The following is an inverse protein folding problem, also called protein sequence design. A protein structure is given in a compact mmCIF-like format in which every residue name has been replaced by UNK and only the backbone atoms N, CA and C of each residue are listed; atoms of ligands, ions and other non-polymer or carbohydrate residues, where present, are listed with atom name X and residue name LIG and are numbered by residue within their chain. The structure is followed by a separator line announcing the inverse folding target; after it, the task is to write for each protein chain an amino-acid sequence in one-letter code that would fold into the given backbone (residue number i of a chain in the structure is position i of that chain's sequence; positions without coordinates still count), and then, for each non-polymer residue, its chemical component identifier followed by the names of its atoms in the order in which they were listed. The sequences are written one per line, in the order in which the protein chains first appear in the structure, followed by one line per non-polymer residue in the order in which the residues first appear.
data_IF_591950652332
#
_entry.id   IF_591950652332
#
_cell.length_a   1.000
_cell.length_b   1.000
_cell.length_c   1.000
_cell.angle_alpha   90.00
_cell.angle_beta   90.00
_cell.angle_gamma   90.00
#
_symmetry.space_group_name_H-M   'P 1'
#
loop_
_entity.id
_entity.type
_entity.pdbx_description
1 polymer ?
#
# COMPACT_ATOMS: atom_id res chain seq x y z
N UNK A 1 14.21 -20.05 -11.40
CA UNK A 1 14.17 -20.11 -10.44
C UNK A 1 12.29 -20.32 -10.08
N UNK A 2 12.58 -20.89 -8.63
CA UNK A 2 11.00 -21.64 -7.94
C UNK A 2 10.64 -20.62 -7.42
N UNK A 3 9.41 -20.81 -7.09
CA UNK A 3 8.62 -19.91 -6.11
C UNK A 3 9.11 -19.99 -4.29
N UNK A 4 9.53 -20.99 -4.28
CA UNK A 4 10.27 -21.35 -2.97
C UNK A 4 11.40 -20.43 -2.73
N UNK A 5 12.34 -20.45 -4.06
CA UNK A 5 13.37 -19.17 -3.86
C UNK A 5 12.91 -18.00 -3.77
N UNK A 6 12.01 -17.47 -4.58
CA UNK A 6 11.47 -16.70 -4.49
C UNK A 6 11.03 -15.58 -3.26
N UNK A 7 10.67 -16.45 -2.74
CA UNK A 7 9.92 -16.36 -0.90
C UNK A 7 10.98 -15.57 -0.29
N UNK A 8 12.30 -16.83 -0.05
CA UNK A 8 13.51 -16.44 0.45
C UNK A 8 14.23 -15.64 0.07
N UNK A 9 14.44 -15.37 -1.43
CA UNK A 9 15.33 -14.35 -1.36
C UNK A 9 14.72 -12.95 -1.75
N UNK A 10 13.36 -12.41 -1.69
CA UNK A 10 12.68 -11.17 -2.08
C UNK A 10 12.00 -11.07 -0.97
N UNK A 11 11.69 -11.89 -0.02
CA UNK A 11 10.95 -11.45 1.38
C UNK A 11 9.51 -11.56 1.07
N UNK A 12 9.00 -12.12 0.24
CA UNK A 12 7.38 -12.22 -0.29
C UNK A 12 6.73 -12.97 -0.11
N UNK A 13 5.77 -13.20 0.05
CA UNK A 13 4.86 -14.73 0.29
C UNK A 13 4.64 -15.12 -1.25
N UNK A 14 4.14 -16.12 -1.25
CA UNK A 14 4.04 -17.03 -2.36
C UNK A 14 2.57 -16.71 -2.56
N UNK A 15 1.82 -16.16 -1.60
CA UNK A 15 0.32 -15.54 -1.89
C UNK A 15 0.26 -14.38 -2.78
N UNK A 16 1.63 -13.60 -2.32
CA UNK A 16 1.68 -12.06 -2.77
C UNK A 16 2.68 -12.17 -4.20
N UNK A 17 3.01 -13.09 -4.76
CA UNK A 17 3.78 -13.22 -5.58
C UNK A 17 2.82 -14.05 -7.10
N UNK A 18 2.20 -14.46 -6.17
CA UNK A 18 0.33 -14.80 -7.47
C UNK A 18 -0.51 -14.17 -7.51
N UNK A 19 -0.24 -13.39 -6.65
CA UNK A 19 -1.24 -11.62 -6.57
C UNK A 19 -0.77 -10.95 -7.69
N UNK A 20 0.87 -11.18 -7.92
CA UNK A 20 1.26 -10.05 -8.55
C UNK A 20 1.01 -10.87 -10.23
N UNK A 21 1.60 -11.76 -9.98
CA UNK A 21 1.21 -12.65 -11.38
C UNK A 21 0.21 -12.40 -11.86
N UNK A 22 -1.28 -12.53 -10.94
CA UNK A 22 -2.86 -12.72 -11.43
C UNK A 22 -3.27 -10.85 -12.25
N UNK A 23 -2.27 -9.88 -11.48
CA UNK A 23 -2.25 -8.75 -11.85
C UNK A 23 -1.66 -8.48 -13.03
N UNK A 24 -0.90 -9.42 -13.81
CA UNK A 24 -0.38 -9.42 -14.93
C UNK A 24 1.11 -8.63 -15.08
N UNK A 25 2.22 -8.48 -13.72
CA UNK A 25 3.41 -8.21 -13.70
C UNK A 25 4.40 -8.95 -14.41
N UNK A 26 4.14 -10.40 -13.94
CA UNK A 26 5.10 -11.29 -14.66
C UNK A 26 3.85 -12.58 -15.12
N UNK A 27 4.77 -12.97 -16.32
CA UNK A 27 4.35 -14.41 -16.92
C UNK A 27 5.11 -15.54 -16.48
N UNK A 28 5.45 -16.14 -15.69
CA UNK A 28 6.62 -17.32 -15.26
C UNK A 28 6.05 -18.53 -15.98
N UNK A 29 6.95 -19.09 -17.15
CA UNK A 29 7.01 -20.35 -17.30
C UNK A 29 6.60 -21.41 -16.42
N UNK A 30 6.24 -22.35 -17.24
CA UNK A 30 6.09 -23.83 -16.30
C UNK A 30 6.62 -24.74 -16.86
N UNK A 31 7.29 -25.67 -15.89
CA UNK A 31 8.12 -26.81 -16.41
C UNK A 31 7.46 -28.24 -17.01
N UNK A 32 7.99 -28.94 -17.29
CA UNK A 32 7.52 -30.16 -17.34
C UNK A 32 6.19 -31.00 -16.54
N UNK A 33 6.89 -30.60 -15.09
CA UNK A 33 5.48 -31.07 -14.29
C UNK A 33 4.51 -30.39 -13.93
N UNK A 34 4.59 -28.98 -14.37
CA UNK A 34 3.90 -27.81 -14.37
C UNK A 34 3.77 -26.76 -13.05
N UNK A 35 5.10 -26.77 -12.80
CA UNK A 35 5.72 -26.13 -11.45
C UNK A 35 6.20 -24.66 -12.59
N UNK A 36 6.11 -23.45 -11.85
CA UNK A 36 6.56 -22.30 -12.11
C UNK A 36 8.16 -22.09 -12.19
N UNK A 37 8.38 -21.76 -12.88
CA UNK A 37 9.73 -21.21 -13.13
C UNK A 37 10.18 -19.55 -13.50
N UNK A 38 11.02 -19.08 -12.49
CA UNK A 38 10.94 -17.63 -13.15
C UNK A 38 11.92 -17.56 -13.30
N UNK A 39 12.08 -16.63 -14.52
CA UNK A 39 13.08 -15.98 -15.38
C UNK A 39 13.55 -14.80 -14.32
N UNK A 40 15.20 -14.19 -15.33
CA UNK A 40 15.64 -12.99 -13.86
C UNK A 40 14.92 -12.03 -14.20
N UNK A 41 13.92 -11.72 -15.63
CA UNK A 41 13.74 -10.50 -15.86
C UNK A 41 12.10 -10.65 -15.06
N UNK A 42 11.84 -11.89 -14.46
CA UNK A 42 10.31 -12.19 -13.62
C UNK A 42 10.94 -11.33 -12.39
N UNK A 43 11.69 -12.06 -11.71
CA UNK A 43 12.75 -11.73 -10.94
C UNK A 43 12.89 -9.96 -10.43
N UNK A 44 13.87 -8.96 -11.06
CA UNK A 44 13.72 -7.82 -11.72
C UNK A 44 12.78 -7.25 -11.48
N UNK A 45 11.52 -7.65 -11.97
CA UNK A 45 10.19 -6.78 -12.02
C UNK A 45 9.20 -6.85 -10.77
N UNK A 46 9.23 -8.21 -10.01
CA UNK A 46 9.30 -8.65 -8.70
C UNK A 46 9.55 -7.65 -7.57
N UNK A 47 11.01 -7.82 -7.72
CA UNK A 47 11.74 -6.25 -6.89
C UNK A 47 11.38 -5.09 -6.99
N UNK A 48 11.09 -4.36 -8.22
CA UNK A 48 10.53 -3.19 -8.93
C UNK A 48 9.35 -3.47 -8.33
N UNK A 49 8.28 -3.95 -8.37
CA UNK A 49 6.61 -4.07 -7.94
C UNK A 49 7.29 -3.95 -6.45
N UNK A 50 7.79 -4.82 -5.66
CA UNK A 50 8.23 -4.39 -3.96
C UNK A 50 8.44 -3.08 -3.65
N UNK A 51 9.45 -2.69 -4.31
CA UNK A 51 10.30 -0.84 -3.87
C UNK A 51 8.87 -0.51 -4.21
N UNK A 52 8.40 -0.31 -5.64
CA UNK A 52 7.24 0.25 -5.47
C UNK A 52 6.20 0.74 -4.12
N UNK A 53 5.90 -1.09 -4.09
CA UNK A 53 4.53 -1.22 -3.17
C UNK A 53 4.73 -0.74 -1.33
N UNK A 54 6.36 -0.95 -1.23
CA UNK A 54 6.72 -0.60 -0.03
C UNK A 54 6.52 1.32 0.45
N UNK A 55 6.54 2.08 -0.89
CA UNK A 55 6.31 3.67 -1.16
C UNK A 55 4.83 3.90 -0.66
N UNK A 56 3.95 2.89 -0.60
CA UNK A 56 2.45 2.80 -0.73
C UNK A 56 1.66 3.63 -1.98
N UNK A 57 2.40 3.01 -3.00
CA UNK A 57 1.95 3.49 -4.49
C UNK A 57 0.88 2.15 -4.88
N UNK A 58 -0.41 2.35 -5.13
CA UNK A 58 -1.00 1.80 -5.54
C UNK A 58 -0.57 0.48 -6.63
N UNK A 59 -1.66 -0.37 -6.94
CA UNK A 59 -1.40 -1.10 -8.19
C UNK A 59 -1.66 -0.97 -9.04
N UNK A 60 -2.58 0.11 -9.37
CA UNK A 60 -3.00 0.64 -10.72
C UNK A 60 -1.85 1.35 -11.20
N UNK A 61 -1.41 2.26 -10.04
CA UNK A 61 -0.44 3.26 -10.33
C UNK A 61 0.96 2.64 -10.37
N UNK A 62 1.42 1.42 -10.03
CA UNK A 62 2.72 0.75 -10.31
C UNK A 62 2.13 -0.02 -11.69
N UNK A 63 1.28 -0.48 -11.57
CA UNK A 63 1.19 -0.75 -13.63
C UNK A 63 1.07 0.35 -14.26
N UNK A 64 0.59 1.38 -14.29
CA UNK A 64 0.81 2.65 -14.83
C UNK A 64 2.05 3.36 -15.21
N UNK A 65 3.19 3.33 -14.10
CA UNK A 65 4.16 3.77 -13.62
C UNK A 65 5.59 2.78 -14.81
N UNK A 66 5.26 1.21 -14.76
CA UNK A 66 5.57 0.13 -15.51
C UNK A 66 5.48 0.22 -17.11
N UNK A 67 4.19 0.58 -17.12
CA UNK A 67 3.89 0.89 -18.99
C UNK A 67 4.22 2.13 -19.45
N UNK A 68 4.90 3.46 -18.60
CA UNK A 68 5.38 4.73 -19.01
C UNK A 68 3.94 5.31 -19.23
N UNK A 69 3.05 5.21 -18.69
CA UNK A 69 1.89 5.89 -18.85
C UNK A 69 1.91 7.05 -17.54
N UNK A 70 2.74 7.19 -16.26
CA UNK A 70 2.58 7.62 -15.37
C UNK A 70 3.87 8.00 -14.90
N UNK A 71 4.37 9.39 -14.56
CA UNK A 71 6.04 9.75 -14.37
C UNK A 71 6.09 9.21 -12.91
N UNK A 72 7.27 8.26 -12.29
CA UNK A 72 7.82 8.16 -11.37
C UNK A 72 7.77 9.02 -10.04
N UNK A 73 8.15 10.22 -10.72
CA UNK A 73 8.31 11.63 -9.79
C UNK A 73 7.09 12.39 -9.22
N UNK A 74 6.40 12.26 -10.55
CA UNK A 74 4.74 13.09 -10.64
C UNK A 74 4.40 11.63 -9.42
N UNK A 75 4.31 10.51 -9.54
CA UNK A 75 3.76 9.98 -8.30
C UNK A 75 4.36 10.15 -7.20
N UNK A 76 5.72 10.41 -7.31
CA UNK A 76 5.81 10.33 -5.28
C UNK A 76 5.79 11.98 -4.57
N UNK A 77 5.77 12.74 -5.92
CA UNK A 77 4.73 14.20 -5.52
C UNK A 77 3.20 13.77 -4.77
N UNK A 78 2.36 13.19 -5.44
CA UNK A 78 1.44 13.00 -5.39
C UNK A 78 1.07 12.36 -3.73
N UNK A 79 2.16 11.38 -3.84
CA UNK A 79 2.12 10.02 -2.58
C UNK A 79 2.42 11.28 -0.97
N UNK A 80 3.32 11.65 -1.31
CA UNK A 80 3.48 12.52 -0.42
C UNK A 80 2.90 13.25 0.19
N UNK A 81 1.77 14.13 -0.72
CA UNK A 81 0.77 15.43 -0.49
C UNK A 81 -0.47 14.15 0.46
N UNK A 82 -0.20 12.82 0.06
CA UNK A 82 -1.48 12.05 0.50
C UNK A 82 -0.38 11.59 1.88
N UNK A 83 0.33 11.40 2.20
CA UNK A 83 1.26 10.57 3.08
C UNK A 83 1.16 12.27 4.30
N UNK A 84 1.04 13.42 4.24
CA UNK A 84 1.54 14.66 5.02
C UNK A 84 -0.41 14.77 5.18
N UNK A 85 -1.17 14.93 4.43
CA UNK A 85 -2.75 14.30 4.70
C UNK A 85 -2.92 13.66 6.05
N UNK A 86 -2.34 11.97 6.18
CA UNK A 86 -2.73 11.41 6.77
C UNK A 86 -1.87 11.84 7.98
N UNK A 87 -0.72 12.28 8.29
CA UNK A 87 0.25 12.50 9.43
C UNK A 87 -0.81 13.60 9.92
N UNK A 88 -1.23 14.73 8.93
CA UNK A 88 -2.09 15.68 10.12
C UNK A 88 -3.32 14.83 10.46
N UNK A 89 -4.25 13.82 10.16
CA UNK A 89 -5.17 12.89 10.21
C UNK A 89 -4.84 12.26 12.04
N UNK A 90 -3.91 11.83 11.86
CA UNK A 90 -3.11 11.79 13.01
C UNK A 90 -3.07 11.88 14.04
N UNK A 91 -2.40 12.73 13.85
CA UNK A 91 -2.23 13.91 15.04
C UNK A 91 -3.21 14.74 15.04
N UNK A 92 -4.64 14.89 14.52
CA UNK A 92 -5.53 15.34 15.20
C UNK A 92 -6.73 14.59 16.18
N UNK A 93 -6.10 13.03 15.88
CA UNK A 93 -6.94 11.86 16.36
C UNK A 93 -6.28 11.44 17.54
N UNK A 94 -4.96 11.77 18.10
CA UNK A 94 -4.12 11.60 19.13
C UNK A 94 -4.46 12.73 19.87
N UNK A 95 -4.70 13.84 19.36
CA UNK A 95 -5.23 14.96 20.14
C UNK A 95 -6.40 14.98 21.26
N UNK A 96 -7.20 14.65 20.26
CA UNK A 96 -8.63 14.50 20.80
C UNK A 96 -8.57 13.08 21.62
N UNK A 97 -7.70 11.95 21.73
CA UNK A 97 -7.79 11.07 22.50
C UNK A 97 -6.68 11.70 23.74
N UNK A 98 -5.93 12.32 23.56
CA UNK A 98 -5.19 12.88 24.85
C UNK A 98 -6.20 14.34 25.50
N UNK A 99 -7.36 15.09 24.97
CA UNK A 99 -8.18 15.39 25.45
C UNK A 99 -9.12 14.57 26.13
N UNK A 100 -9.19 13.59 26.26
CA UNK A 100 -10.02 12.81 26.73
C UNK A 100 -9.93 12.05 28.04
N UNK A 101 -8.26 11.73 27.92
CA UNK A 101 -7.72 11.52 28.95
C UNK A 101 -8.31 11.10 30.44
N UNK A 102 -8.50 12.62 30.75
CA UNK A 102 -9.33 13.36 32.40
C UNK A 102 -10.58 13.49 31.86
N UNK A 103 -11.44 13.33 30.88
CA UNK A 103 -12.61 12.93 30.79
C UNK A 103 -13.47 11.89 30.78
N UNK A 104 -14.82 12.26 31.15
CA UNK A 104 -15.67 11.13 30.85
C UNK A 104 -16.24 11.31 29.36
N UNK A 105 -16.60 10.02 28.65
CA UNK A 105 -17.14 9.58 27.51
C UNK A 105 -18.46 10.95 27.45
N UNK A 106 -18.48 11.24 26.62
CA UNK A 106 -19.37 12.62 25.73
C UNK A 106 -21.00 12.44 25.99
N UNK A 107 -21.59 12.90 25.77
CA UNK A 107 -23.34 12.75 26.26
C UNK A 107 -23.60 13.45 24.78
N UNK A 108 -24.57 12.22 24.43
CA UNK A 108 -25.19 12.13 23.06
C UNK A 108 -25.16 13.59 22.77
N UNK A 109 -25.96 14.50 22.94
CA UNK A 109 -25.80 16.14 22.61
C UNK A 109 -24.39 16.52 22.92
N UNK A 110 -23.21 16.08 23.28
CA UNK A 110 -22.33 16.83 22.87
C UNK A 110 -21.33 16.44 21.53
N UNK A 111 -21.67 14.87 21.01
CA UNK A 111 -21.32 14.22 19.85
C UNK A 111 -21.25 15.15 19.03
N UNK A 112 -22.37 16.06 18.41
CA UNK A 112 -22.36 16.07 16.98
C UNK A 112 -21.20 17.04 16.89
N UNK A 113 -20.08 17.74 17.58
CA UNK A 113 -19.02 18.53 17.31
C UNK A 113 -18.00 17.29 17.34
N UNK A 114 -17.69 16.38 18.19
CA UNK A 114 -17.32 15.36 18.41
C UNK A 114 -17.03 14.75 16.88
N UNK A 115 -17.75 14.48 16.66
CA UNK A 115 -18.10 13.61 15.28
C UNK A 115 -17.62 13.97 14.11
N UNK A 116 -17.97 15.56 14.04
CA UNK A 116 -17.63 16.60 13.18
C UNK A 116 -16.05 16.44 13.02
N UNK A 117 -15.15 16.42 13.80
CA UNK A 117 -13.72 16.69 14.04
C UNK A 117 -13.08 15.47 13.45
N UNK A 118 -13.70 14.25 14.39
CA UNK A 118 -13.33 12.89 14.16
C UNK A 118 -13.36 12.99 12.43
N UNK A 119 -14.62 12.84 11.99
CA UNK A 119 -15.12 12.81 10.71
C UNK A 119 -14.32 13.48 9.55
N UNK A 120 -13.71 14.08 9.47
CA UNK A 120 -12.66 15.25 9.08
C UNK A 120 -11.35 14.59 9.29
N UNK A 121 -11.07 13.99 9.73
CA UNK A 121 -9.66 13.28 10.16
C UNK A 121 -9.59 11.73 9.72
N UNK A 122 -10.62 11.49 9.43
CA UNK A 122 -11.10 10.25 9.05
C UNK A 122 -11.42 9.97 7.33
N UNK A 123 -11.60 11.23 7.07
CA UNK A 123 -11.49 11.10 5.16
C UNK A 123 -10.77 11.27 4.77
N UNK A 124 -9.42 11.55 5.50
CA UNK A 124 -8.08 11.52 4.95
C UNK A 124 -7.99 10.10 4.57
N UNK A 125 -8.53 9.39 5.19
CA UNK A 125 -7.92 7.68 5.36
C UNK A 125 -8.38 6.78 3.83
N UNK A 126 -9.58 7.69 3.29
CA UNK A 126 -10.89 7.08 2.15
C UNK A 126 -9.59 7.14 0.98
#
# INVERSE_FOLDING_TARGET
MKTNDLERDLGLSKHTIRYYEKEGFIQPQRDENGYRNYNSNDVQVLKLVKFLRNLEISIDDVKAILNGELDFHECLKINQIHLDKQIESIKEIKETIEDYHDKDLPLISELAEVEKSTSQARLGFQ
#
